data_IF_443084041019
#
_entry.id   IF_443084041019
#
_cell.length_a   1.000
_cell.length_b   1.000
_cell.length_c   1.000
_cell.angle_alpha   90.00
_cell.angle_beta   90.00
_cell.angle_gamma   90.00
#
_symmetry.space_group_name_H-M   'P 1'
#
loop_
_entity.id
_entity.type
_entity.pdbx_description
1 polymer ?
#
# COMPACT_ATOMS: atom_id res chain seq x y z
N UNK A 1 -3.71 12.35 0.39
CA UNK A 1 -3.91 11.24 -0.23
C UNK A 1 -3.96 11.40 -1.42
N UNK A 2 -4.63 11.73 -2.26
CA UNK A 2 -5.57 12.02 -3.72
C UNK A 2 -4.32 11.23 -3.98
N UNK A 3 -2.95 12.77 -4.33
CA UNK A 3 -1.96 12.36 -4.73
C UNK A 3 -1.15 11.12 -4.98
N UNK A 4 -1.34 10.71 -3.81
CA UNK A 4 -0.63 9.05 -3.56
C UNK A 4 -1.26 8.07 -3.89
N UNK A 5 -2.84 8.16 -3.84
CA UNK A 5 -3.98 7.61 -4.03
C UNK A 5 -4.05 7.01 -5.92
N UNK A 6 -3.49 8.08 -6.22
CA UNK A 6 -3.65 8.47 -8.05
C UNK A 6 -2.18 7.78 -8.49
N UNK A 7 -0.99 7.43 -7.92
CA UNK A 7 0.36 7.51 -8.38
C UNK A 7 0.44 8.66 -8.97
N UNK A 8 0.10 10.32 -8.76
CA UNK A 8 -0.22 10.95 -9.79
C UNK A 8 1.71 11.51 -10.14
N UNK A 9 2.40 11.29 -10.48
CA UNK A 9 3.59 11.70 -10.64
C UNK A 9 3.42 13.03 -11.89
N UNK A 10 2.82 12.86 -12.20
CA UNK A 10 2.75 14.17 -13.69
C UNK A 10 3.71 13.43 -14.82
N UNK A 11 3.27 13.67 -15.98
CA UNK A 11 3.60 12.98 -17.48
C UNK A 11 5.52 13.08 -17.39
N UNK A 12 5.76 14.20 -17.01
CA UNK A 12 7.40 14.20 -16.84
C UNK A 12 8.13 13.26 -16.04
N UNK A 13 7.29 12.38 -15.05
CA UNK A 13 8.76 11.17 -14.11
C UNK A 13 8.15 10.35 -14.95
N UNK A 14 8.93 9.49 -15.17
CA UNK A 14 8.15 7.84 -16.14
C UNK A 14 8.28 7.09 -13.92
N UNK A 15 8.21 5.96 -14.42
CA UNK A 15 8.14 5.07 -12.89
C UNK A 15 8.97 4.94 -12.09
N UNK A 16 10.36 5.32 -12.56
CA UNK A 16 11.57 5.25 -11.56
C UNK A 16 11.35 6.22 -10.93
N UNK A 17 10.58 7.20 -10.70
CA UNK A 17 10.58 8.88 -10.05
C UNK A 17 9.20 9.21 -9.67
N UNK A 18 7.86 7.84 -9.73
CA UNK A 18 6.85 8.32 -8.90
C UNK A 18 7.02 8.31 -7.66
N UNK A 19 5.85 8.85 -6.98
CA UNK A 19 5.38 9.50 -5.70
C UNK A 19 5.21 8.72 -4.56
N UNK A 20 5.55 7.16 -5.23
CA UNK A 20 5.73 5.87 -4.35
C UNK A 20 7.28 6.04 -4.19
N UNK A 21 8.22 5.99 -4.95
CA UNK A 21 9.94 5.97 -3.99
C UNK A 21 10.01 7.16 -3.48
N UNK A 22 9.54 7.84 -3.08
CA UNK A 22 9.68 8.83 -2.18
C UNK A 22 9.29 8.69 -0.74
N UNK A 23 8.31 8.12 -0.59
CA UNK A 23 7.57 7.84 0.89
C UNK A 23 8.60 7.04 1.60
N UNK A 24 8.50 7.25 2.57
CA UNK A 24 9.12 6.81 4.23
C UNK A 24 8.46 5.70 4.72
N UNK A 25 6.96 6.15 4.38
CA UNK A 25 6.02 5.48 5.07
C UNK A 25 4.63 5.80 4.83
N UNK A 26 3.68 5.21 4.96
CA UNK A 26 1.97 5.15 4.69
C UNK A 26 1.26 4.86 6.25
N UNK A 27 0.43 5.80 6.31
CA UNK A 27 -0.72 5.59 7.12
C UNK A 27 -2.02 5.56 7.10
N UNK A 28 -2.83 4.75 6.45
CA UNK A 28 -4.10 4.52 6.03
C UNK A 28 -5.24 4.24 7.25
N UNK A 29 -6.69 4.36 6.77
CA UNK A 29 -8.09 3.99 7.15
C UNK A 29 -8.45 3.24 6.16
N UNK A 30 -8.57 2.12 6.40
CA UNK A 30 -9.68 1.06 5.28
C UNK A 30 -11.00 1.59 6.10
N UNK A 31 -12.05 1.48 4.76
CA UNK A 31 -13.32 1.26 4.46
C UNK A 31 -14.01 0.58 6.00
N UNK A 32 -13.31 -0.42 6.95
CA UNK A 32 -13.90 -1.22 7.87
C UNK A 32 -13.81 -0.34 9.08
N UNK A 33 -12.78 0.81 8.95
CA UNK A 33 -12.13 1.46 9.96
C UNK A 33 -10.92 1.33 10.72
N UNK A 34 -10.35 0.18 9.97
CA UNK A 34 -8.81 -0.19 10.41
C UNK A 34 -8.16 0.47 10.35
N UNK A 35 -7.01 0.89 11.24
CA UNK A 35 -6.16 1.43 11.11
C UNK A 35 -4.71 0.76 10.80
N UNK A 36 -3.80 1.30 9.97
CA UNK A 36 -2.43 0.43 9.04
C UNK A 36 -1.60 1.43 9.31
N UNK A 37 -0.66 1.82 10.15
CA UNK A 37 0.72 2.71 9.74
C UNK A 37 1.52 1.68 9.52
N UNK A 38 2.47 1.56 8.57
CA UNK A 38 3.77 0.83 8.19
C UNK A 38 5.23 1.11 8.75
N UNK A 39 4.74 2.39 9.44
CA UNK A 39 6.01 2.38 10.13
C UNK A 39 6.13 2.06 11.31
N UNK A 40 5.04 1.30 11.87
CA UNK A 40 5.19 0.74 13.54
C UNK A 40 4.44 -0.81 12.56
N UNK A 41 5.57 -1.75 13.50
CA UNK A 41 5.34 -3.53 13.50
C UNK A 41 4.53 -3.36 14.06
N UNK A 42 4.12 -3.20 15.46
CA UNK A 42 2.78 -3.68 15.84
C UNK A 42 1.76 -3.21 14.84
N UNK A 43 1.54 -2.63 14.52
CA UNK A 43 0.58 -1.98 13.26
C UNK A 43 0.53 -2.93 12.35
N UNK A 44 1.57 -3.05 12.02
CA UNK A 44 2.14 -4.45 11.00
C UNK A 44 1.08 -5.62 10.98
N UNK A 45 2.03 -6.08 12.22
CA UNK A 45 1.66 -7.42 12.78
C UNK A 45 0.00 -7.85 13.24
N UNK A 46 -0.69 -6.70 13.62
CA UNK A 46 -2.22 -6.92 14.43
C UNK A 46 -2.77 -6.76 12.79
N UNK A 47 -2.24 -6.10 11.67
CA UNK A 47 -3.29 -6.19 10.64
C UNK A 47 -3.18 -7.17 10.18
N UNK A 48 -2.05 -7.31 9.60
CA UNK A 48 -1.66 -9.05 9.26
C UNK A 48 -2.32 -10.45 9.49
N UNK A 49 -2.63 -10.20 11.60
CA UNK A 49 -3.90 -11.46 12.05
C UNK A 49 -5.05 -10.99 11.81
N UNK A 50 -6.01 -9.57 11.30
CA UNK A 50 -7.16 -9.14 11.33
C UNK A 50 -7.44 -9.35 9.69
N UNK A 51 -6.62 -9.08 8.50
CA UNK A 51 -6.67 -9.05 7.12
C UNK A 51 -6.25 -10.09 6.91
N UNK A 52 -5.66 -11.26 6.87
CA UNK A 52 -5.06 -12.26 6.16
C UNK A 52 -5.66 -12.72 5.19
N UNK A 53 -6.72 -12.98 5.20
CA UNK A 53 -7.43 -13.63 3.60
C UNK A 53 -7.48 -12.32 2.87
N UNK A 54 -7.13 -10.63 2.84
CA UNK A 54 -7.25 -9.74 2.17
C UNK A 54 -5.81 -9.94 1.61
N UNK A 55 -4.67 -9.82 2.41
CA UNK A 55 -3.30 -10.05 2.42
C UNK A 55 -3.10 -11.21 1.34
N UNK A 56 -3.38 -12.88 1.44
CA UNK A 56 -3.44 -13.76 0.77
C UNK A 56 -4.39 -13.44 -0.75
N UNK A 57 -5.06 -12.74 -0.90
CA UNK A 57 -5.72 -12.32 -1.87
C UNK A 57 -4.85 -11.13 -2.68
N UNK A 58 -4.73 -10.40 -2.22
CA UNK A 58 -4.15 -9.06 -3.23
C UNK A 58 -2.48 -9.92 -3.45
N UNK A 59 -1.30 -10.82 -2.50
CA UNK A 59 -0.35 -11.38 -2.88
C UNK A 59 -0.99 -12.70 -3.82
N UNK A 60 -1.97 -13.09 -4.33
CA UNK A 60 -2.15 -13.98 -5.33
C UNK A 60 -2.64 -13.15 -6.64
N UNK A 61 -2.94 -11.66 -6.91
CA UNK A 61 -3.30 -11.02 -7.75
C UNK A 61 -1.60 -10.55 -8.22
N UNK A 62 -0.98 -10.12 -7.39
CA UNK A 62 0.51 -9.71 -7.33
C UNK A 62 1.49 -10.72 -8.04
N UNK A 63 1.02 -12.13 -7.82
CA UNK A 63 1.72 -13.15 -8.76
C UNK A 63 0.92 -13.19 -10.20
N UNK A 64 -0.11 -13.16 -10.17
CA UNK A 64 -0.45 -13.35 -11.91
C UNK A 64 -0.65 -12.16 -12.37
N UNK A 65 -0.28 -10.76 -12.44
CA UNK A 65 0.15 -9.91 -12.80
C UNK A 65 1.42 -9.42 -13.28
N UNK A 66 2.51 -10.52 -12.50
CA UNK A 66 3.83 -10.09 -12.61
C UNK A 66 4.63 -11.09 -14.35
N UNK A 67 3.40 -12.27 -14.21
CA UNK A 67 4.11 -13.07 -15.16
C UNK A 67 3.53 -12.28 -16.82
#
# INVERSE_FOLDING_TARGET
GGIVANNASGMCCGTAQNTYHTLAGLRLVLADGTRLDSEDPASVAAFESSHAELLEALARLGRETRA
#
